data_IF_848681904785
#
_entry.id   IF_848681904785
#
_cell.length_a   1.000
_cell.length_b   1.000
_cell.length_c   1.000
_cell.angle_alpha   90.00
_cell.angle_beta   90.00
_cell.angle_gamma   90.00
#
_symmetry.space_group_name_H-M   'P 1'
#
loop_
_entity.id
_entity.type
_entity.pdbx_description
1 polymer ?
#
# COMPACT_ATOMS: atom_id res chain seq x y z
N UNK A 1 93.55 -17.58 -30.53
CA UNK A 1 92.59 -16.30 -30.66
C UNK A 1 91.43 -16.57 -29.76
N UNK A 2 90.84 -16.50 -29.20
CA UNK A 2 89.27 -16.97 -28.76
C UNK A 2 88.42 -15.27 -29.06
N UNK A 3 87.11 -16.35 -29.85
CA UNK A 3 86.24 -15.71 -29.72
C UNK A 3 85.09 -15.83 -29.85
N UNK A 4 83.87 -15.28 -28.67
CA UNK A 4 83.10 -16.26 -28.14
C UNK A 4 81.82 -16.20 -28.48
N UNK A 5 80.75 -17.61 -28.81
CA UNK A 5 79.61 -17.14 -29.32
C UNK A 5 78.37 -16.50 -28.41
N UNK A 6 77.81 -15.46 -29.12
CA UNK A 6 76.38 -14.90 -28.83
C UNK A 6 75.13 -15.95 -28.16
N UNK A 7 74.48 -15.81 -27.37
CA UNK A 7 73.43 -15.74 -26.68
C UNK A 7 72.03 -14.75 -26.03
N UNK A 8 71.41 -14.92 -27.05
CA UNK A 8 70.45 -13.87 -27.07
C UNK A 8 69.17 -14.44 -25.88
N UNK A 9 68.65 -13.62 -24.74
CA UNK A 9 68.14 -13.79 -23.97
C UNK A 9 66.54 -13.30 -23.98
N UNK A 10 65.30 -13.69 -24.40
CA UNK A 10 64.32 -13.77 -24.61
C UNK A 10 63.66 -13.71 -23.46
N UNK A 11 63.42 -12.33 -22.93
CA UNK A 11 62.31 -12.54 -21.67
C UNK A 11 60.96 -12.02 -22.25
N UNK A 12 60.13 -12.80 -21.95
CA UNK A 12 58.54 -12.81 -22.07
C UNK A 12 57.72 -12.49 -20.90
N UNK A 13 57.33 -11.34 -21.49
CA UNK A 13 56.41 -10.57 -20.44
C UNK A 13 54.60 -10.89 -20.81
N UNK A 14 54.34 -11.91 -19.54
CA UNK A 14 52.98 -12.12 -19.65
C UNK A 14 52.70 -11.22 -18.92
N UNK A 15 51.65 -10.61 -20.07
CA UNK A 15 50.72 -9.77 -19.65
C UNK A 15 49.01 -10.16 -19.06
N UNK A 16 48.95 -10.08 -17.85
CA UNK A 16 47.90 -10.48 -17.08
C UNK A 16 46.96 -9.55 -18.05
N UNK A 17 45.56 -10.29 -18.21
CA UNK A 17 44.31 -9.25 -18.33
C UNK A 17 43.74 -8.90 -17.38
N UNK A 18 43.81 -7.49 -16.97
CA UNK A 18 42.71 -6.92 -16.14
C UNK A 18 41.67 -6.76 -16.47
N UNK A 19 40.63 -8.20 -15.97
CA UNK A 19 39.14 -8.13 -16.65
C UNK A 19 38.70 -6.84 -15.32
N UNK A 20 38.47 -5.98 -16.77
CA UNK A 20 37.40 -5.14 -16.23
C UNK A 20 36.24 -5.52 -15.80
N UNK A 21 35.65 -5.64 -14.39
CA UNK A 21 34.14 -5.90 -14.39
C UNK A 21 33.49 -5.10 -14.80
N UNK A 22 32.90 -5.56 -15.90
CA UNK A 22 31.68 -4.43 -16.70
C UNK A 22 30.75 -4.24 -15.61
N UNK A 23 30.87 -2.74 -15.35
CA UNK A 23 29.71 -2.38 -14.51
C UNK A 23 28.71 -2.33 -14.92
N UNK A 24 27.81 -3.45 -15.39
CA UNK A 24 26.63 -3.59 -15.07
C UNK A 24 25.80 -2.48 -14.66
N UNK A 25 25.38 -2.04 -16.77
CA UNK A 25 24.50 -0.91 -16.93
C UNK A 25 23.29 -0.63 -15.44
N UNK A 26 23.30 0.35 -15.03
CA UNK A 26 22.18 0.89 -14.14
C UNK A 26 21.24 1.20 -14.95
N UNK A 27 20.24 0.07 -15.04
CA UNK A 27 18.79 0.33 -15.84
C UNK A 27 18.03 0.61 -15.16
N UNK A 28 18.15 1.39 -13.97
CA UNK A 28 17.16 2.28 -13.01
C UNK A 28 16.32 1.49 -12.37
N UNK A 29 16.56 0.09 -12.26
CA UNK A 29 15.67 -1.06 -11.23
C UNK A 29 15.68 -0.47 -10.08
N UNK A 30 16.84 -0.08 -9.44
CA UNK A 30 17.03 0.16 -7.95
C UNK A 30 16.33 1.57 -8.01
N UNK A 31 16.32 2.48 -8.45
CA UNK A 31 15.50 3.83 -8.08
C UNK A 31 14.06 3.77 -8.42
N UNK A 32 13.75 2.94 -9.56
CA UNK A 32 12.25 2.24 -9.63
C UNK A 32 11.65 1.71 -8.20
N UNK A 33 12.80 0.46 -7.54
CA UNK A 33 12.14 -0.61 -6.85
C UNK A 33 12.27 1.04 -5.60
N UNK A 34 13.09 1.80 -5.39
CA UNK A 34 12.96 2.76 -4.13
C UNK A 34 11.78 3.57 -4.52
N UNK A 35 11.63 3.93 -5.97
CA UNK A 35 10.32 4.94 -5.68
C UNK A 35 9.12 4.17 -5.54
N UNK A 36 8.54 2.77 -6.04
CA UNK A 36 7.95 1.99 -5.58
C UNK A 36 6.87 2.01 -4.00
N UNK A 37 8.79 1.72 -3.31
CA UNK A 37 8.13 1.76 -1.54
C UNK A 37 8.41 3.04 -1.05
N UNK A 38 8.80 4.32 -1.83
CA UNK A 38 8.01 5.14 -1.20
C UNK A 38 6.85 5.49 -1.71
N UNK A 39 6.18 5.24 -3.09
CA UNK A 39 4.35 5.24 -2.81
C UNK A 39 3.44 4.27 -1.93
N UNK A 40 4.43 2.86 -1.74
CA UNK A 40 3.52 2.34 -0.06
C UNK A 40 3.98 3.01 1.11
N UNK A 41 4.60 3.62 1.18
CA UNK A 41 5.60 4.01 2.82
C UNK A 41 4.00 5.51 2.13
N UNK A 42 4.30 6.33 1.61
CA UNK A 42 2.56 7.33 1.84
C UNK A 42 1.45 6.51 1.88
N UNK A 43 1.04 5.51 0.66
CA UNK A 43 -0.22 4.63 1.10
C UNK A 43 -0.68 4.20 2.09
N UNK A 44 0.23 3.44 2.56
CA UNK A 44 0.25 2.72 3.97
C UNK A 44 0.09 4.10 5.00
N UNK A 45 1.16 4.70 5.33
CA UNK A 45 0.37 6.09 6.03
C UNK A 45 -0.31 6.53 5.94
N UNK A 46 -1.29 7.02 4.67
CA UNK A 46 -2.46 7.68 4.28
C UNK A 46 -3.38 7.09 5.20
N UNK A 47 -3.78 5.66 4.33
CA UNK A 47 -4.82 4.77 4.42
C UNK A 47 -4.86 3.67 5.39
N UNK A 48 -3.37 3.92 6.61
CA UNK A 48 -3.49 4.04 8.12
C UNK A 48 -4.28 4.87 9.22
N UNK A 49 -4.29 5.78 8.46
CA UNK A 49 -5.19 7.21 8.92
C UNK A 49 -6.42 6.42 8.74
N UNK A 50 -6.85 6.39 8.04
CA UNK A 50 -8.08 6.19 7.18
C UNK A 50 -8.90 4.98 7.76
N UNK A 51 -8.15 3.82 8.10
CA UNK A 51 -8.49 2.13 8.32
C UNK A 51 -8.67 2.18 9.73
N UNK A 52 -7.58 3.06 10.45
CA UNK A 52 -7.58 3.30 11.83
C UNK A 52 -9.35 4.39 12.36
N UNK A 53 -8.80 5.19 11.88
CA UNK A 53 -9.54 6.16 12.27
C UNK A 53 -11.35 6.15 12.38
N UNK A 54 -11.86 4.81 11.21
CA UNK A 54 -12.85 4.64 10.94
C UNK A 54 -13.30 2.76 11.62
N UNK A 55 -12.16 2.33 12.20
CA UNK A 55 -12.19 1.13 12.97
C UNK A 55 -14.01 0.72 13.63
N UNK A 56 -14.28 1.66 14.48
CA UNK A 56 -14.93 1.62 15.70
C UNK A 56 -16.47 1.52 14.83
N UNK A 57 -16.68 2.18 13.64
CA UNK A 57 -17.69 2.08 13.00
C UNK A 57 -17.73 1.05 11.73
N UNK A 58 -16.58 0.61 11.37
CA UNK A 58 -16.93 -0.79 10.57
C UNK A 58 -17.53 -1.92 11.04
N UNK A 59 -18.42 -2.64 10.41
CA UNK A 59 -19.00 -3.65 10.55
C UNK A 59 -18.14 -5.02 10.68
N UNK A 60 -17.45 -4.81 10.07
CA UNK A 60 -15.98 -5.90 10.45
C UNK A 60 -14.54 -5.02 10.32
N UNK A 61 -14.02 -5.57 11.54
CA UNK A 61 -12.43 -5.10 11.93
C UNK A 61 -11.69 -5.87 11.85
N UNK A 62 -10.34 -5.81 11.82
CA UNK A 62 -9.16 -6.66 12.37
C UNK A 62 -7.87 -5.63 13.30
N UNK A 63 -7.47 -6.82 13.91
CA UNK A 63 -6.07 -6.11 14.55
C UNK A 63 -5.13 -5.78 13.52
N UNK A 64 -4.66 -4.77 13.40
CA UNK A 64 -2.83 -4.76 12.87
C UNK A 64 -1.67 -3.38 13.33
N UNK A 65 -0.46 -3.64 12.75
CA UNK A 65 0.33 -2.72 13.24
C UNK A 65 1.15 -2.27 12.71
N UNK A 66 0.31 -1.73 11.53
CA UNK A 66 0.91 -0.98 10.60
C UNK A 66 2.28 -1.70 9.85
N UNK A 67 2.40 -2.58 9.23
CA UNK A 67 4.16 -3.02 8.63
C UNK A 67 3.02 -3.53 7.13
N UNK A 68 4.01 -3.27 5.96
CA UNK A 68 3.77 -3.84 4.97
C UNK A 68 5.39 -4.83 4.95
N UNK A 69 5.19 -5.94 4.52
CA UNK A 69 6.19 -6.72 4.16
C UNK A 69 7.01 -7.27 2.80
N UNK A 70 8.02 -7.50 3.08
CA UNK A 70 8.52 -8.00 1.30
C UNK A 70 9.08 -9.24 1.39
N UNK A 71 9.19 -9.74 0.36
CA UNK A 71 10.02 -11.09 -0.01
C UNK A 71 11.02 -10.66 -0.91
N UNK A 72 11.93 -10.38 -0.85
CA UNK A 72 13.10 -10.41 -2.11
C UNK A 72 13.56 -11.30 -3.07
N UNK A 73 12.77 -12.42 -2.58
CA UNK A 73 13.12 -13.74 -3.72
C UNK A 73 11.65 -13.31 -4.46
N UNK A 74 10.80 -12.75 -4.11
CA UNK A 74 9.68 -12.43 -4.38
C UNK A 74 9.65 -11.47 -5.44
N UNK A 75 10.61 -10.73 -5.86
CA UNK A 75 10.53 -10.16 -6.75
C UNK A 75 11.43 -10.40 -8.34
N UNK A 76 11.01 -9.84 -9.20
CA UNK A 76 11.16 -10.58 -10.43
C UNK A 76 13.19 -10.21 -10.90
N UNK A 77 13.82 -9.44 -9.80
CA UNK A 77 15.37 -9.51 -10.67
C UNK A 77 15.59 -9.99 -8.86
N UNK A 78 15.26 -10.96 -7.97
CA UNK A 78 15.83 -10.73 -6.06
C UNK A 78 17.12 -10.25 -5.98
N UNK A 79 17.88 -10.45 -6.63
CA UNK A 79 19.55 -10.22 -6.49
C UNK A 79 19.78 -8.56 -6.57
N UNK A 80 18.93 -8.00 -7.80
CA UNK A 80 18.73 -6.72 -7.88
C UNK A 80 18.22 -5.64 -6.47
N UNK A 81 16.97 -6.49 -6.21
CA UNK A 81 16.37 -5.94 -5.44
C UNK A 81 16.69 -5.97 -3.52
N UNK A 82 17.96 -6.87 -3.35
CA UNK A 82 18.76 -7.14 -2.57
C UNK A 82 19.62 -5.99 -2.27
N UNK A 83 20.53 -5.91 -3.94
CA UNK A 83 21.34 -5.15 -3.95
C UNK A 83 20.89 -3.36 -3.24
N UNK A 84 19.49 -2.95 -4.25
CA UNK A 84 18.88 -1.89 -3.98
C UNK A 84 18.25 -1.35 -2.43
N UNK A 85 17.79 -2.44 -1.95
CA UNK A 85 16.77 -2.28 0.04
C UNK A 85 18.29 -2.49 0.67
N UNK A 86 19.47 -2.98 0.10
CA UNK A 86 20.45 -3.48 1.24
C UNK A 86 20.03 -4.48 2.43
N UNK A 87 19.87 -5.17 1.76
CA UNK A 87 18.71 -6.49 2.82
C UNK A 87 19.45 -7.85 2.75
N UNK A 88 20.24 -8.79 4.03
CA UNK A 88 20.79 -9.70 3.68
C UNK A 88 19.65 -11.13 3.66
N UNK A 89 18.79 -10.55 4.31
CA UNK A 89 17.47 -11.96 4.64
C UNK A 89 16.51 -11.87 3.34
N UNK A 90 15.70 -12.73 3.62
CA UNK A 90 14.74 -12.98 2.31
C UNK A 90 13.00 -12.19 2.57
N UNK A 91 13.07 -12.01 4.03
CA UNK A 91 12.20 -10.92 4.40
C UNK A 91 12.93 -9.65 4.90
N UNK A 92 11.59 -8.49 4.59
CA UNK A 92 12.08 -7.29 5.21
C UNK A 92 10.74 -6.56 5.21
N UNK A 93 10.83 -5.73 6.38
CA UNK A 93 9.81 -4.22 6.13
C UNK A 93 9.97 -3.78 5.51
N UNK A 94 8.64 -3.63 4.15
CA UNK A 94 8.88 -2.74 3.00
C UNK A 94 8.61 -1.15 3.17
N UNK A 95 7.31 -1.30 4.32
CA UNK A 95 6.96 0.25 4.32
C UNK A 95 6.19 0.12 5.78
N UNK A 96 6.52 1.06 6.89
CA UNK A 96 5.94 1.37 8.06
C UNK A 96 5.07 2.56 7.98
N UNK A 97 3.82 1.98 8.08
CA UNK A 97 2.21 3.64 7.90
C UNK A 97 3.18 4.38 9.41
N UNK A 98 3.05 5.49 9.38
CA UNK A 98 3.48 6.93 10.12
C UNK A 98 1.92 6.58 11.15
N UNK A 99 2.22 6.91 12.49
CA UNK A 99 1.70 6.47 13.63
C UNK A 99 1.02 5.25 14.08
N UNK A 100 1.24 4.15 13.45
CA UNK A 100 1.09 2.98 13.50
C UNK A 100 1.70 2.25 14.77
N UNK A 101 1.30 0.98 15.55
CA UNK A 101 2.15 0.48 16.58
C UNK A 101 3.76 0.18 15.80
N UNK A 102 4.09 -0.43 14.35
CA UNK A 102 5.40 -1.12 14.13
C UNK A 102 6.20 0.94 14.39
N UNK A 103 5.62 2.14 14.02
CA UNK A 103 6.10 3.47 13.76
C UNK A 103 6.73 3.84 15.73
N UNK A 104 6.00 3.68 16.35
CA UNK A 104 5.94 3.82 17.24
C UNK A 104 7.43 2.91 18.22
N UNK A 105 7.20 1.77 17.48
CA UNK A 105 8.24 0.77 18.05
C UNK A 105 9.66 0.81 16.98
N UNK A 106 9.94 2.19 16.57
CA UNK A 106 10.94 2.12 15.53
C UNK A 106 11.70 1.55 14.81
N UNK A 107 10.38 0.65 14.44
CA UNK A 107 10.71 0.12 12.81
C UNK A 107 10.88 0.76 11.90
N UNK A 108 11.71 0.38 11.06
CA UNK A 108 12.13 1.25 9.85
C UNK A 108 12.19 0.44 8.49
N UNK A 109 11.96 0.88 7.43
CA UNK A 109 11.70 0.24 6.17
C UNK A 109 13.46 -0.29 5.92
N UNK A 110 13.70 -1.64 5.13
CA UNK A 110 14.41 -2.62 4.77
C UNK A 110 14.70 -2.80 5.83
N UNK A 111 14.27 -2.93 7.52
CA UNK A 111 14.80 -3.83 8.09
C UNK A 111 14.81 -5.24 7.63
N UNK A 112 15.70 -6.44 8.34
CA UNK A 112 15.27 -7.65 7.83
C UNK A 112 14.39 -8.38 8.98
N UNK A 113 13.65 -9.15 8.40
CA UNK A 113 12.75 -9.79 9.64
C UNK A 113 13.42 -10.82 9.57
N UNK A 114 13.77 -11.75 10.52
CA UNK A 114 13.87 -13.62 10.81
C UNK A 114 13.08 -14.44 11.14
N UNK A 115 12.42 -14.05 11.94
CA UNK A 115 11.02 -14.90 12.89
C UNK A 115 9.92 -14.00 13.07
N UNK A 116 8.57 -14.32 12.67
CA UNK A 116 7.54 -14.02 13.39
C UNK A 116 6.93 -15.22 14.64
N UNK A 117 6.68 -14.19 16.02
CA UNK A 117 6.24 -14.87 17.27
C UNK A 117 7.36 -16.39 17.30
N UNK A 118 8.77 -16.30 17.78
CA UNK A 118 9.34 -17.61 17.30
C UNK A 118 9.70 -18.14 15.76
N UNK A 119 8.64 -18.38 15.31
CA UNK A 119 8.38 -19.02 13.74
C UNK A 119 9.68 -18.36 12.96
N UNK A 120 10.60 -19.20 12.47
CA UNK A 120 11.69 -18.57 11.35
C UNK A 120 10.92 -18.96 10.37
N UNK A 121 11.17 -17.44 9.14
CA UNK A 121 10.40 -17.39 8.19
C UNK A 121 11.19 -18.04 6.91
N UNK A 122 12.30 -18.16 7.20
CA UNK A 122 12.94 -19.23 6.14
C UNK A 122 12.87 -20.74 6.04
N UNK A 123 12.61 -21.17 7.16
CA UNK A 123 11.73 -22.80 7.70
C UNK A 123 10.12 -22.85 7.30
N UNK A 124 9.25 -21.28 7.58
CA UNK A 124 7.97 -21.25 7.35
C UNK A 124 7.30 -21.28 6.00
N UNK A 125 7.98 -21.02 5.28
CA UNK A 125 8.35 -20.89 3.38
C UNK A 125 9.36 -22.19 2.82
N UNK A 126 9.59 -22.70 3.52
CA UNK A 126 10.52 -24.10 2.94
C UNK A 126 9.35 -24.40 1.67
N UNK A 127 8.37 -25.24 2.41
CA UNK A 127 7.55 -26.02 1.33
C UNK A 127 6.60 -24.81 0.51
N UNK A 128 6.94 -23.81 0.51
CA UNK A 128 6.02 -22.79 -0.77
C UNK A 128 6.11 -23.03 -1.92
N UNK A 129 4.43 -24.10 -2.46
CA UNK A 129 4.81 -24.22 -4.35
C UNK A 129 4.61 -22.59 -4.90
N UNK A 130 4.83 -21.53 -5.06
CA UNK A 130 4.99 -20.71 -5.36
C UNK A 130 5.34 -19.50 -4.39
N UNK A 131 6.03 -18.68 -5.84
CA UNK A 131 6.79 -17.79 -4.78
C UNK A 131 6.05 -16.48 -4.33
N UNK A 132 4.78 -16.14 -4.37
CA UNK A 132 3.78 -15.32 -4.09
C UNK A 132 2.98 -15.67 -2.46
N UNK A 133 3.18 -17.13 -2.27
CA UNK A 133 2.93 -17.97 -1.02
C UNK A 133 3.79 -17.69 -0.09
N UNK A 134 4.83 -17.44 -0.11
CA UNK A 134 5.97 -17.24 0.56
C UNK A 134 5.73 -16.52 1.00
N UNK A 135 5.35 -14.67 1.14
CA UNK A 135 4.38 -13.60 1.59
C UNK A 135 3.13 -13.37 1.87
N UNK A 136 2.07 -14.31 1.39
CA UNK A 136 0.96 -14.44 2.05
C UNK A 136 1.30 -15.85 3.46
N UNK A 137 2.32 -16.51 3.77
CA UNK A 137 2.36 -17.50 4.61
C UNK A 137 3.23 -16.51 5.40
N UNK A 138 4.12 -15.29 5.69
CA UNK A 138 4.69 -14.83 6.49
C UNK A 138 3.74 -13.62 6.89
N UNK A 139 2.87 -12.76 6.22
CA UNK A 139 1.84 -12.16 6.73
C UNK A 139 0.63 -12.87 7.49
N UNK A 140 0.54 -14.15 6.99
CA UNK A 140 -0.23 -15.40 7.61
C UNK A 140 0.40 -15.35 9.39
N UNK A 141 1.23 -15.67 9.00
CA UNK A 141 2.11 -15.61 10.51
C UNK A 141 1.47 -14.41 11.70
N UNK A 142 1.90 -13.03 10.71
CA UNK A 142 1.80 -12.17 11.45
C UNK A 142 0.45 -11.87 11.76
N UNK A 143 -0.96 -11.90 10.94
CA UNK A 143 -1.93 -12.02 11.02
C UNK A 143 -2.58 -12.81 12.39
N UNK A 144 -1.68 -14.38 12.50
CA UNK A 144 -2.16 -15.36 13.05
C UNK A 144 -1.61 -15.20 14.97
N UNK A 145 -0.90 -13.94 14.58
CA UNK A 145 -0.22 -14.07 16.33
C UNK A 145 -1.36 -12.53 16.99
N UNK A 146 -1.84 -11.79 15.72
CA UNK A 146 -2.37 -10.57 16.66
C UNK A 146 -4.02 -11.20 16.86
N UNK A 147 -4.28 -12.00 16.19
CA UNK A 147 -6.03 -12.83 15.81
C UNK A 147 -5.65 -13.69 17.52
N UNK A 148 -4.92 -14.39 17.75
CA UNK A 148 -4.25 -15.36 19.20
C UNK A 148 -4.54 -14.61 20.28
N UNK A 149 -3.64 -13.95 20.15
CA UNK A 149 -2.68 -13.10 21.21
C UNK A 149 -3.07 -11.38 21.30
N UNK A 150 -4.13 -10.84 20.23
CA UNK A 150 -3.86 -9.24 20.35
C UNK A 150 -2.16 -8.48 19.83
N UNK A 151 -1.43 -9.12 19.98
CA UNK A 151 0.22 -8.75 20.34
C UNK A 151 1.42 -9.54 19.24
N UNK A 152 2.02 -9.52 17.97
CA UNK A 152 3.11 -10.02 17.35
C UNK A 152 4.26 -10.21 17.89
N UNK A 153 5.12 -10.60 17.79
CA UNK A 153 6.62 -10.33 18.33
C UNK A 153 7.32 -10.74 17.06
N UNK A 154 8.25 -9.86 17.02
CA UNK A 154 9.18 -9.94 15.09
C UNK A 154 10.73 -9.92 15.84
N UNK A 155 11.52 -10.77 15.45
CA UNK A 155 12.76 -10.92 15.29
C UNK A 155 13.65 -10.32 14.07
N UNK A 156 14.51 -9.15 14.65
CA UNK A 156 15.11 -8.54 13.80
C UNK A 156 16.30 -8.58 13.66
N UNK A 157 17.24 -8.73 12.63
CA UNK A 157 18.61 -9.23 13.16
C UNK A 157 19.31 -7.99 13.21
N UNK A 158 20.38 -8.02 14.41
CA UNK A 158 21.23 -6.78 14.87
C UNK A 158 20.16 -6.39 16.27
N UNK A 159 19.30 -6.80 16.53
CA UNK A 159 18.48 -6.41 18.06
C UNK A 159 18.63 -7.43 18.98
N UNK A 160 19.04 -7.24 19.99
CA UNK A 160 19.67 -8.19 21.04
C UNK A 160 18.16 -8.92 21.46
N UNK A 161 16.98 -8.25 21.52
CA UNK A 161 16.04 -8.45 22.10
C UNK A 161 14.18 -8.56 20.63
N UNK A 162 13.42 -8.93 21.19
CA UNK A 162 12.25 -9.60 20.21
C UNK A 162 11.30 -7.85 19.92
N UNK A 163 10.77 -7.64 18.96
CA UNK A 163 10.47 -6.52 19.02
C UNK A 163 8.62 -6.60 18.92
N UNK A 164 8.05 -6.69 20.43
CA UNK A 164 6.89 -6.79 20.25
C UNK A 164 5.62 -5.76 20.44
N UNK A 165 4.53 -5.88 19.24
CA UNK A 165 3.67 -5.14 18.91
C UNK A 165 2.42 -5.47 19.33
N UNK A 166 1.77 -4.65 19.90
CA UNK A 166 0.63 -4.83 20.67
C UNK A 166 -0.30 -4.35 18.79
N UNK A 167 -1.46 -4.57 18.59
CA UNK A 167 -2.18 -4.74 17.67
C UNK A 167 -3.24 -3.61 17.55
N UNK A 168 -3.71 -3.23 16.85
CA UNK A 168 -4.95 -2.01 17.15
C UNK A 168 -5.77 -2.10 16.37
N UNK A 169 -7.02 -1.86 16.54
CA UNK A 169 -8.50 -2.48 15.82
C UNK A 169 -8.43 -1.12 14.56
N UNK A 170 -8.86 -1.86 12.77
CA UNK A 170 -8.71 -1.37 11.58
C UNK A 170 -9.93 -2.25 11.29
N UNK A 171 -10.28 -1.05 10.75
CA UNK A 171 -11.32 -1.63 9.33
C UNK A 171 -11.02 -2.64 8.71
N UNK A 172 -11.24 -3.85 8.39
CA UNK A 172 -10.98 -4.40 7.77
C UNK A 172 -10.46 -4.67 6.32
N UNK A 173 -9.88 -3.64 5.57
CA UNK A 173 -9.21 -3.92 4.44
C UNK A 173 -7.89 -4.09 4.09
N UNK A 174 -7.50 -4.20 3.33
CA UNK A 174 -6.46 -4.52 2.27
C UNK A 174 -5.50 -3.11 1.65
N UNK A 175 -4.78 -2.20 1.74
CA UNK A 175 -4.28 -1.52 1.05
C UNK A 175 -3.03 -1.91 0.38
N UNK A 176 -3.12 -1.97 -1.01
CA UNK A 176 -2.26 -2.61 -1.99
C UNK A 176 -2.10 -0.93 -3.27
N UNK A 177 -0.48 -1.48 -3.09
CA UNK A 177 0.04 -0.96 -4.65
C UNK A 177 0.48 -1.37 -6.01
N UNK A 178 0.14 -1.37 -6.69
CA UNK A 178 -0.01 -1.98 -8.00
C UNK A 178 1.01 -1.02 -9.03
N UNK A 179 2.25 -1.29 -9.08
CA UNK A 179 2.86 -0.54 -9.69
C UNK A 179 2.94 -0.05 -11.18
N UNK A 180 2.59 -1.05 -12.06
CA UNK A 180 1.78 -1.04 -13.55
C UNK A 180 0.79 0.13 -13.90
N UNK A 181 0.02 -0.29 -12.66
CA UNK A 181 -1.70 0.46 -13.61
C UNK A 181 -1.56 1.84 -12.89
N UNK A 182 -2.30 2.43 -13.57
CA UNK A 182 -2.88 3.89 -13.75
C UNK A 182 -3.89 4.60 -12.68
N UNK A 183 -4.85 3.73 -12.43
CA UNK A 183 -5.90 4.43 -11.46
C UNK A 183 -6.27 3.56 -10.24
N UNK A 184 -7.05 3.76 -9.35
CA UNK A 184 -7.55 3.47 -8.43
C UNK A 184 -8.81 2.56 -8.55
N UNK A 185 -8.61 1.09 -7.60
CA UNK A 185 -9.42 0.40 -7.68
C UNK A 185 -10.20 -0.22 -5.91
N UNK A 186 -11.38 -0.75 -6.17
CA UNK A 186 -11.70 -1.64 -5.15
C UNK A 186 -11.89 -3.52 -5.41
N UNK A 187 -12.02 -4.20 -4.66
CA UNK A 187 -12.49 -5.20 -4.57
C UNK A 187 -12.95 -5.75 -3.11
N UNK A 188 -13.64 -7.20 -2.96
CA UNK A 188 -14.07 -7.36 -1.58
C UNK A 188 -13.66 -7.21 -0.21
N UNK A 189 -12.23 -6.82 -0.79
CA UNK A 189 -11.15 -6.64 0.84
C UNK A 189 -10.36 -6.06 0.47
N UNK A 190 -9.73 -5.51 -0.71
CA UNK A 190 -8.58 -4.62 -0.58
C UNK A 190 -9.06 -3.35 -1.40
N UNK A 191 -8.67 -2.40 -1.44
CA UNK A 191 -8.40 -0.88 -2.18
C UNK A 191 -6.70 -0.88 -2.94
N UNK A 192 -6.98 -0.59 -3.91
CA UNK A 192 -5.79 -0.29 -4.83
C UNK A 192 -5.44 0.82 -5.65
N UNK A 193 -4.45 1.15 -5.61
CA UNK A 193 -3.59 2.40 -5.73
C UNK A 193 -2.65 2.40 -6.86
N UNK A 194 -2.44 2.32 -8.60
CA UNK A 194 -1.85 2.65 -9.49
C UNK A 194 -0.77 3.02 -9.28
N UNK A 195 0.96 2.69 -9.74
CA UNK A 195 1.90 3.21 -9.56
C UNK A 195 2.18 4.25 -10.34
N UNK A 196 0.92 4.49 -11.10
CA UNK A 196 1.03 5.65 -12.14
C UNK A 196 -0.30 6.60 -11.56
N UNK A 197 -1.13 6.22 -11.19
CA UNK A 197 -2.35 6.85 -10.75
C UNK A 197 -2.17 8.57 -10.50
N UNK A 198 -2.47 9.68 -11.09
CA UNK A 198 -2.10 10.68 -11.03
C UNK A 198 -2.61 11.29 -9.65
N UNK A 199 -3.12 11.09 -9.07
CA UNK A 199 -3.58 11.61 -7.87
C UNK A 199 -2.24 10.95 -6.44
N UNK A 200 -1.21 10.28 -6.96
CA UNK A 200 -0.39 10.30 -6.43
C UNK A 200 0.70 11.65 -6.32
N UNK A 201 0.26 12.91 -7.14
CA UNK A 201 0.96 14.02 -7.10
C UNK A 201 0.43 14.86 -6.68
N UNK A 202 -1.21 14.70 -5.54
CA UNK A 202 -1.65 15.63 -5.30
C UNK A 202 -1.43 15.24 -3.88
N UNK A 203 -1.91 16.69 -3.00
CA UNK A 203 -1.38 17.14 -1.60
C UNK A 203 -2.29 15.12 -0.45
N UNK A 204 -1.78 15.03 0.54
CA UNK A 204 -2.03 13.75 0.96
C UNK A 204 -3.21 13.67 1.75
N UNK A 205 -3.95 14.88 1.45
CA UNK A 205 -5.30 15.19 1.73
C UNK A 205 -6.10 14.73 0.46
N UNK A 206 -5.74 14.99 -0.54
CA UNK A 206 -6.59 14.58 -1.75
C UNK A 206 -6.18 13.58 -2.25
N UNK A 207 -5.51 12.70 -1.53
CA UNK A 207 -4.86 11.13 -2.37
C UNK A 207 -6.08 10.47 -0.88
N UNK A 208 -5.74 10.94 0.20
CA UNK A 208 -7.17 10.61 1.57
C UNK A 208 -8.15 10.12 0.67
N UNK A 209 -8.76 11.26 0.11
CA UNK A 209 -9.80 11.88 -0.40
C UNK A 209 -9.96 10.49 -1.55
N UNK A 210 -9.41 10.21 -2.84
CA UNK A 210 -8.89 8.82 -3.45
C UNK A 210 -9.22 7.64 -3.03
N UNK A 211 -8.36 7.79 -2.06
CA UNK A 211 -8.43 6.31 -1.16
C UNK A 211 -9.86 6.14 -0.35
N UNK A 212 -10.09 7.20 0.35
CA UNK A 212 -11.52 7.20 1.60
C UNK A 212 -12.56 6.52 0.26
N UNK A 213 -12.81 6.81 -1.28
CA UNK A 213 -13.58 6.72 -1.84
C UNK A 213 -13.57 5.30 -2.37
N UNK A 214 -12.54 4.43 -2.47
CA UNK A 214 -12.50 3.07 -2.88
C UNK A 214 -12.47 2.02 -1.23
N UNK A 215 -11.94 3.16 0.17
CA UNK A 215 -12.63 2.22 0.94
C UNK A 215 -13.76 2.37 1.31
N UNK A 216 -14.49 3.25 0.59
CA UNK A 216 -15.97 3.32 1.00
C UNK A 216 -16.48 1.90 0.17
N UNK A 217 -16.11 1.89 -1.05
CA UNK A 217 -16.40 0.55 -1.74
C UNK A 217 -16.02 -1.05 -1.22
N UNK A 218 -15.23 -0.59 -0.23
CA UNK A 218 -14.88 -2.07 0.27
C UNK A 218 -16.11 -2.15 1.63
N UNK A 219 -15.86 -1.00 2.46
CA UNK A 219 -16.62 -0.74 3.61
C UNK A 219 -18.31 -1.14 3.53
N UNK A 220 -18.15 -1.00 2.41
CA UNK A 220 -20.03 -0.56 1.86
C UNK A 220 -20.48 -1.94 1.11
N UNK A 221 -19.27 -2.72 1.01
CA UNK A 221 -19.25 -4.15 -0.13
C UNK A 221 -19.73 -3.64 -1.33
N UNK A 222 -19.88 -2.73 -2.03
CA UNK A 222 -19.96 -2.60 -3.18
C UNK A 222 -19.50 -3.74 -4.25
N UNK A 223 -18.31 -4.22 -4.20
CA UNK A 223 -17.92 -4.95 -5.10
C UNK A 223 -18.89 -6.77 -5.08
N UNK A 224 -19.33 -6.79 -3.93
CA UNK A 224 -19.90 -8.20 -3.70
C UNK A 224 -21.54 -8.06 -3.90
N UNK A 225 -21.95 -6.74 -3.69
CA UNK A 225 -23.59 -6.54 -3.91
C UNK A 225 -23.64 -6.25 -5.59
N UNK A 226 -23.26 -6.01 -6.69
CA UNK A 226 -23.06 -5.96 -7.79
C UNK A 226 -22.81 -7.07 -8.30
N UNK A 227 -21.80 -8.13 -7.53
CA UNK A 227 -22.03 -9.99 -7.81
C UNK A 227 -23.06 -10.47 -8.00
N UNK A 228 -24.10 -9.64 -6.63
CA UNK A 228 -24.66 -10.59 -6.65
C UNK A 228 -26.57 -9.88 -7.34
N UNK A 229 -25.90 -8.56 -7.81
CA UNK A 229 -27.63 -7.87 -7.82
C UNK A 229 -27.24 -7.42 -9.41
N UNK A 230 -26.30 -7.62 -10.14
CA UNK A 230 -25.56 -7.81 -11.85
C UNK A 230 -25.31 -6.05 -12.16
N UNK A 231 -24.34 -5.99 -12.50
CA UNK A 231 -23.77 -4.55 -12.97
C UNK A 231 -24.32 -3.68 -14.15
N UNK A 232 -25.34 -3.27 -14.24
CA UNK A 232 -25.83 -2.51 -14.63
C UNK A 232 -25.75 -0.79 -14.60
N UNK A 233 -25.54 -0.32 -15.63
CA UNK A 233 -25.15 1.17 -15.65
C UNK A 233 -25.54 1.95 -14.18
N UNK A 234 -27.17 1.86 -14.20
CA UNK A 234 -27.25 2.42 -12.93
C UNK A 234 -26.85 2.19 -11.31
N UNK A 235 -27.17 0.42 -11.57
CA UNK A 235 -26.22 0.50 -10.07
C UNK A 235 -24.71 0.69 -10.20
N UNK A 236 -24.17 0.86 -10.83
CA UNK A 236 -22.45 0.97 -10.74
C UNK A 236 -23.06 2.63 -10.62
N UNK A 237 -23.59 3.41 -10.80
CA UNK A 237 -23.30 4.78 -10.61
C UNK A 237 -24.36 5.29 -9.47
N UNK A 238 -24.91 4.03 -8.71
CA UNK A 238 -25.34 4.28 -7.65
C UNK A 238 -24.43 3.94 -6.68
N UNK A 239 -23.75 3.10 -7.19
CA UNK A 239 -22.20 2.69 -5.88
C UNK A 239 -21.17 3.29 -6.05
N UNK A 240 -21.30 4.29 -7.07
CA UNK A 240 -20.21 5.35 -6.97
C UNK A 240 -20.80 6.39 -6.24
N UNK A 241 -21.54 7.37 -6.40
CA UNK A 241 -22.69 8.02 -5.91
C UNK A 241 -22.75 7.66 -4.04
N UNK A 242 -22.64 6.42 -4.03
CA UNK A 242 -22.73 6.17 -2.60
C UNK A 242 -21.32 6.27 -1.88
N UNK A 243 -20.42 5.97 -2.54
CA UNK A 243 -18.58 6.27 -2.24
C UNK A 243 -18.46 7.50 -1.97
N UNK A 244 -18.94 8.17 -3.16
CA UNK A 244 -18.32 9.94 -2.74
C UNK A 244 -19.11 10.56 -1.86
N UNK A 245 -20.10 10.22 -1.62
CA UNK A 245 -20.89 10.73 -0.14
C UNK A 245 -20.12 10.31 1.09
N UNK A 246 -19.48 8.91 0.89
CA UNK A 246 -19.22 8.56 2.16
C UNK A 246 -17.81 8.56 2.23
N UNK A 247 -16.95 9.87 1.49
CA UNK A 247 -15.59 10.49 1.12
C UNK A 247 -15.56 11.47 2.55
N UNK A 248 -16.44 12.92 2.82
CA UNK A 248 -16.31 13.26 3.99
C UNK A 248 -16.27 12.60 5.30
N UNK A 249 -16.97 11.80 5.23
CA UNK A 249 -17.70 11.16 6.98
C UNK A 249 -16.39 10.18 7.17
N UNK A 250 -15.20 9.53 5.60
CA UNK A 250 -14.18 8.80 6.69
C UNK A 250 -13.11 9.52 6.86
N UNK A 251 -12.85 10.64 5.91
CA UNK A 251 -11.89 11.79 6.02
C UNK A 251 -11.89 12.15 7.48
N UNK A 252 -13.17 12.95 8.06
CA UNK A 252 -13.44 13.43 8.91
C UNK A 252 -12.99 12.66 10.60
N UNK A 253 -13.09 11.03 10.68
CA UNK A 253 -12.51 10.19 11.23
C UNK A 253 -11.02 9.58 11.36
N UNK A 254 -10.61 10.37 10.14
CA UNK A 254 -9.28 10.31 9.79
C UNK A 254 -8.14 11.15 10.41
N UNK A 255 -8.93 12.56 10.57
CA UNK A 255 -8.19 13.27 10.52
C UNK A 255 -8.01 14.43 9.39
N UNK A 256 -8.12 13.87 8.58
CA UNK A 256 -8.46 14.65 7.34
C UNK A 256 -9.51 16.01 6.94
N UNK A 257 -9.22 16.67 6.30
CA UNK A 257 -10.40 18.42 5.91
C UNK A 257 -11.60 17.56 5.32
N UNK A 258 -12.29 17.35 5.77
CA UNK A 258 -14.08 16.70 5.03
C UNK A 258 -13.48 16.96 3.76
N UNK A 259 -13.24 18.54 3.44
CA UNK A 259 -13.13 19.33 1.70
C UNK A 259 -12.58 19.20 0.76
N UNK A 260 -11.90 18.22 1.95
CA UNK A 260 -10.82 17.41 0.11
C UNK A 260 -11.28 16.50 -0.73
N UNK A 261 -12.82 15.84 -0.14
CA UNK A 261 -13.32 14.85 -1.03
C UNK A 261 -13.97 15.91 -2.50
N UNK A 262 -14.11 17.09 -1.54
CA UNK A 262 -14.54 18.65 -3.12
C UNK A 262 -13.38 18.62 -3.81
N UNK A 263 -12.47 19.22 -3.44
CA UNK A 263 -11.35 19.91 -3.84
C UNK A 263 -10.12 18.44 -4.73
N UNK A 264 -10.58 17.12 -4.49
CA UNK A 264 -10.01 15.77 -5.13
C UNK A 264 -11.53 15.76 -5.94
N UNK A 265 -12.64 15.98 -6.15
CA UNK A 265 -13.01 15.48 -7.06
C UNK A 265 -12.90 16.50 -8.32
N UNK A 266 -12.66 17.73 -7.88
CA UNK A 266 -12.75 18.83 -9.05
C UNK A 266 -11.63 19.28 -9.32
N UNK A 267 -10.50 18.38 -9.07
CA UNK A 267 -8.83 18.51 -9.73
C UNK A 267 -9.29 17.05 -10.47
N UNK A 268 -9.51 16.23 -9.98
CA UNK A 268 -9.25 14.54 -10.65
C UNK A 268 -10.53 15.03 -11.69
N UNK A 269 -11.49 15.09 -11.89
CA UNK A 269 -12.92 15.27 -12.22
C UNK A 269 -12.47 16.28 -13.54
N UNK A 270 -12.11 17.03 -13.78
CA UNK A 270 -11.32 17.87 -14.48
C UNK A 270 -10.21 17.82 -15.47
N UNK A 271 -9.16 16.95 -14.84
CA UNK A 271 -8.00 16.60 -15.60
C UNK A 271 -8.43 15.25 -16.11
N UNK A 272 -9.17 14.16 -15.64
CA UNK A 272 -9.55 13.08 -16.01
C UNK A 272 -11.44 13.00 -17.04
N UNK A 273 -11.80 13.91 -17.07
CA UNK A 273 -12.98 13.92 -17.86
C UNK A 273 -12.84 14.46 -19.09
N UNK A 274 -11.16 15.25 -18.99
CA UNK A 274 -11.14 15.61 -20.19
C UNK A 274 -9.74 14.90 -21.40
N UNK A 275 -9.64 13.75 -20.32
CA UNK A 275 -8.43 12.72 -21.06
C UNK A 275 -9.12 11.51 -21.43
N UNK A 276 -10.47 11.24 -20.96
CA UNK A 276 -11.11 9.68 -20.70
C UNK A 276 -12.61 10.13 -21.22
N UNK A 277 -12.90 10.37 -22.47
CA UNK A 277 -14.89 9.94 -22.69
C UNK A 277 -15.56 8.88 -22.25
N UNK A 278 -14.45 7.67 -21.74
CA UNK A 278 -15.07 6.93 -21.58
C UNK A 278 -15.48 6.51 -19.91
N UNK A 279 -15.20 7.54 -19.17
CA UNK A 279 -15.56 7.89 -17.52
C UNK A 279 -16.90 8.03 -17.40
N UNK A 280 -17.29 9.30 -18.64
CA UNK A 280 -18.70 9.84 -19.00
C UNK A 280 -20.02 8.90 -19.47
N UNK A 281 -19.41 7.79 -19.42
CA UNK A 281 -20.13 6.62 -19.86
C UNK A 281 -21.20 5.43 -18.81
N UNK A 282 -20.13 5.54 -17.68
CA UNK A 282 -20.15 4.91 -16.59
C UNK A 282 -20.76 5.91 -15.45
N UNK A 283 -19.74 7.30 -15.34
CA UNK A 283 -19.77 7.77 -14.40
C UNK A 283 -20.81 9.46 -14.60
N UNK A 284 -21.02 9.84 -13.53
CA UNK A 284 -21.86 11.16 -13.38
C UNK A 284 -20.80 12.32 -13.64
N UNK A 285 -20.93 13.05 -14.60
CA UNK A 285 -20.59 14.18 -14.38
C UNK A 285 -19.55 14.54 -12.92
N UNK A 286 -18.01 15.31 -13.32
CA UNK A 286 -17.85 15.28 -12.17
C UNK A 286 -18.24 16.59 -11.32
N UNK A 287 -19.03 17.54 -11.87
CA UNK A 287 -20.20 18.92 -11.06
C UNK A 287 -21.12 17.90 -10.47
N UNK A 288 -21.99 17.07 -10.78
CA UNK A 288 -22.99 16.62 -10.34
C UNK A 288 -22.17 15.53 -8.97
N UNK A 289 -21.42 15.07 -8.77
CA UNK A 289 -20.30 14.68 -7.64
C UNK A 289 -19.76 15.13 -6.66
N UNK A 290 -20.00 16.45 -6.87
CA UNK A 290 -19.28 17.69 -6.36
C UNK A 290 -20.81 17.92 -5.39
N UNK A 291 -21.55 18.14 -6.05
CA UNK A 291 -22.85 18.55 -5.52
C UNK A 291 -23.34 17.22 -4.19
N UNK A 292 -23.59 16.18 -4.59
CA UNK A 292 -23.25 15.00 -3.97
C UNK A 292 -22.29 14.99 -2.22
N UNK A 293 -21.40 14.93 -2.42
CA UNK A 293 -19.71 15.76 -1.55
C UNK A 293 -20.33 17.08 -0.92
N UNK A 294 -21.02 17.90 -1.59
CA UNK A 294 -20.92 19.12 -0.61
C UNK A 294 -22.46 18.46 0.39
N UNK A 295 -23.11 18.00 0.25
CA UNK A 295 -24.35 18.11 0.26
C UNK A 295 -24.24 17.20 1.92
N UNK A 296 -23.21 16.44 2.11
CA UNK A 296 -23.45 15.63 3.28
C UNK A 296 -21.70 16.52 4.25
N UNK A 297 -21.68 17.47 3.94
CA UNK A 297 -20.67 18.30 4.50
C UNK A 297 -21.15 18.68 5.43
N UNK A 298 -22.45 19.57 5.30
CA UNK A 298 -23.18 20.27 6.86
C UNK A 298 -22.80 19.19 8.45
N UNK A 299 -23.74 18.10 7.61
CA UNK A 299 -24.11 16.35 8.58
C UNK A 299 -22.58 16.01 9.16
N UNK A 300 -21.69 15.96 8.02
CA UNK A 300 -20.51 15.89 8.98
C UNK A 300 -19.76 17.00 9.94
N UNK A 301 -19.74 18.17 9.43
CA UNK A 301 -19.53 19.28 10.63
C UNK A 301 -20.63 19.05 11.78
N UNK A 302 -21.79 18.93 11.73
CA UNK A 302 -22.83 19.15 12.70
C UNK A 302 -22.36 17.49 13.48
N UNK A 303 -21.93 16.43 12.80
CA UNK A 303 -21.54 15.05 13.59
C UNK A 303 -20.38 15.25 14.48
N UNK A 304 -19.12 15.79 13.72
CA UNK A 304 -17.84 16.44 14.53
C UNK A 304 -17.90 17.31 15.81
N UNK A 305 -18.98 18.18 15.83
CA UNK A 305 -19.10 19.02 16.29
C UNK A 305 -19.73 18.78 17.75
N UNK A 306 -20.50 17.82 17.61
CA UNK A 306 -21.79 17.00 18.10
C UNK A 306 -20.75 16.14 19.14
N UNK A 307 -20.02 15.31 18.93
CA UNK A 307 -19.72 13.75 19.30
C UNK A 307 -18.03 13.36 18.80
N UNK A 308 -17.39 14.79 18.41
CA UNK A 308 -16.28 14.90 18.51
C UNK A 308 -15.79 13.72 17.06
N UNK A 309 -16.77 13.20 16.48
CA UNK A 309 -16.44 12.00 15.45
C UNK A 309 -17.88 12.03 14.66
N UNK A 310 -17.60 11.46 13.15
CA UNK A 310 -18.50 11.26 12.54
C UNK A 310 -19.20 9.98 12.24
N UNK A 311 -20.20 9.50 13.20
CA UNK A 311 -20.88 8.10 13.00
C UNK A 311 -22.03 7.48 12.26
N UNK A 312 -20.75 7.16 10.70
CA UNK A 312 -21.24 7.09 9.65
C UNK A 312 -22.07 6.35 9.70
N UNK A 313 -22.15 4.48 10.59
CA UNK A 313 -22.77 3.35 10.85
C UNK A 313 -24.27 3.77 10.90
N UNK A 314 -24.36 4.93 11.81
CA UNK A 314 -26.06 5.78 12.15
C UNK A 314 -25.94 6.16 11.37
N UNK A 315 -25.19 7.90 11.17
CA UNK A 315 -26.01 8.57 10.41
C UNK A 315 -25.59 8.80 8.82
N UNK A 316 -24.75 7.91 8.44
CA UNK A 316 -24.82 8.53 7.05
C UNK A 316 -26.05 7.34 6.24
N UNK A 317 -26.58 7.99 5.10
CA UNK A 317 -27.72 7.72 4.67
C UNK A 317 -27.60 6.98 3.86
N UNK A 318 -27.84 5.40 3.56
CA UNK A 318 -27.41 4.73 2.40
C UNK A 318 -28.74 5.12 1.51
N UNK A 319 -28.96 4.93 0.43
CA UNK A 319 -29.50 5.09 -0.46
C UNK A 319 -29.35 3.45 -0.88
N UNK A 320 -30.99 2.73 -0.98
CA UNK A 320 -31.08 1.50 -1.62
C UNK A 320 -31.04 1.64 -3.39
N UNK A 321 -29.86 0.71 -3.34
CA UNK A 321 -29.69 1.03 -4.96
C UNK A 321 -30.69 -0.35 -5.87
N UNK A 322 -31.81 0.18 -6.12
CA UNK A 322 -33.28 -0.45 -6.42
C UNK A 322 -32.71 -1.04 -8.20
#
# INVERSE_FOLDING_TARGET
>A
MIGRLAGALMVAVIAVPLSSAIAQSDDGYAESLLALQRIDGRVQSIGWKLVKGNARFCSTTRLSVGLLLQDIPGYNRPDDARNAVGVQTDFAIQAVAEGSPAARAGLLPNQPISAIDGQNLAELVRDAKATFLRLQWAEGALQHGLNTNGSVSLSVPGTAEQVILSGEAVCAANLVVRPSDDGAAADARSLYIGGKFPGLTYPDDELAAAMAHELAHVLLRHPQWLSENGRKRRDIRATEREADRMMPWLLANAGFEPQAATRFMQRWGTEEDNRFLAIRRTHDGWDERVELIEAELPSVRAAMARDGVADWSKQFARKQVN
#
